data_IF_338074349275
#
_entry.id   IF_338074349275
#
_cell.length_a   1.000
_cell.length_b   1.000
_cell.length_c   1.000
_cell.angle_alpha   90.00
_cell.angle_beta   90.00
_cell.angle_gamma   90.00
#
_symmetry.space_group_name_H-M   'P 1'
#
loop_
_entity.id
_entity.type
_entity.pdbx_description
1 polymer ?
#
# COMPACT_ATOMS: atom_id res chain seq x y z
N UNK A 1 14.60 16.39 -4.24
CA UNK A 1 14.41 15.07 -4.45
C UNK A 1 15.01 14.18 -3.52
N UNK A 2 14.99 14.00 -2.42
CA UNK A 2 15.89 12.96 -1.44
C UNK A 2 15.13 11.63 -1.17
N UNK A 3 16.16 10.86 -1.36
CA UNK A 3 15.66 9.47 -1.79
C UNK A 3 16.58 9.05 -0.17
N UNK A 4 15.42 8.38 0.46
CA UNK A 4 15.68 8.08 1.98
C UNK A 4 16.15 6.33 1.55
N UNK A 5 17.39 5.77 2.26
CA UNK A 5 18.54 4.91 2.35
C UNK A 5 18.03 4.39 3.73
N UNK A 6 18.08 3.63 4.08
CA UNK A 6 18.25 3.38 5.53
C UNK A 6 18.92 1.95 5.46
N UNK A 7 20.34 1.98 6.53
CA UNK A 7 20.79 0.43 5.95
C UNK A 7 21.30 0.46 7.27
N UNK A 8 21.21 -1.32 7.76
CA UNK A 8 21.40 -1.46 9.02
C UNK A 8 22.94 -2.66 8.84
N UNK A 9 24.14 -1.40 9.71
CA UNK A 9 25.02 -2.40 9.50
C UNK A 9 25.35 -3.40 10.57
N UNK A 10 26.25 -4.21 9.62
CA UNK A 10 26.68 -5.76 10.46
C UNK A 10 27.68 -5.18 11.89
N UNK A 11 27.00 -5.68 12.88
CA UNK A 11 27.80 -5.09 14.37
C UNK A 11 27.80 -4.52 14.92
N UNK A 12 26.69 -3.44 14.71
CA UNK A 12 26.24 -2.52 15.88
C UNK A 12 25.61 -2.98 16.82
N UNK A 13 25.93 -2.78 18.41
CA UNK A 13 24.64 -3.23 19.47
C UNK A 13 23.52 -2.28 19.20
N UNK A 14 22.39 -3.07 19.50
CA UNK A 14 21.29 -1.92 19.50
C UNK A 14 21.20 -0.65 19.20
N UNK A 15 20.61 0.19 18.41
CA UNK A 15 19.85 1.43 18.33
C UNK A 15 20.70 2.35 17.27
N UNK A 16 21.48 1.97 16.76
CA UNK A 16 22.11 3.20 15.63
C UNK A 16 21.28 2.81 14.15
N UNK A 17 20.65 4.08 14.24
CA UNK A 17 20.44 3.84 12.45
C UNK A 17 20.97 5.38 12.21
N UNK A 18 21.67 5.04 10.39
CA UNK A 18 22.15 6.25 9.61
C UNK A 18 21.04 6.94 8.87
N UNK A 19 20.77 8.19 8.76
CA UNK A 19 19.91 8.45 7.60
C UNK A 19 21.08 9.41 6.89
N UNK A 20 20.74 9.50 6.00
CA UNK A 20 21.18 9.48 4.46
C UNK A 20 20.63 10.73 3.50
N UNK A 21 20.37 12.39 3.71
CA UNK A 21 19.56 12.69 3.04
C UNK A 21 21.00 13.20 1.94
N UNK A 22 20.95 13.45 0.91
CA UNK A 22 21.27 14.16 0.27
C UNK A 22 20.24 15.32 -0.81
N UNK A 23 21.39 16.31 -0.25
CA UNK A 23 20.36 17.60 -0.92
C UNK A 23 21.61 18.12 -1.84
N UNK A 24 21.06 19.16 -2.56
CA UNK A 24 21.50 20.09 -3.53
C UNK A 24 21.04 21.61 -3.24
N UNK A 25 22.01 22.48 -2.25
CA UNK A 25 21.79 23.52 -2.14
C UNK A 25 22.65 24.62 -3.03
N UNK A 26 21.80 25.58 -3.25
CA UNK A 26 22.21 26.46 -4.29
C UNK A 26 23.34 27.47 -3.72
N UNK A 27 23.24 27.52 -2.95
CA UNK A 27 24.48 28.99 -2.11
C UNK A 27 25.43 28.22 -1.97
N UNK A 28 26.22 27.41 -2.36
CA UNK A 28 27.90 27.13 -2.39
C UNK A 28 28.78 26.86 -3.39
N UNK A 29 30.31 26.89 -3.15
CA UNK A 29 31.46 27.52 -4.16
C UNK A 29 30.88 26.53 -4.96
N UNK A 30 31.24 26.24 -6.42
CA UNK A 30 30.94 25.27 -7.34
C UNK A 30 31.85 24.06 -7.63
N UNK A 31 32.65 24.02 -6.39
CA UNK A 31 33.48 22.57 -5.80
C UNK A 31 33.04 21.79 -4.50
N UNK A 32 31.79 22.23 -4.23
CA UNK A 32 31.21 21.35 -3.59
C UNK A 32 30.09 20.99 -3.91
N UNK A 33 30.02 18.88 -4.18
CA UNK A 33 28.12 19.03 -4.66
C UNK A 33 27.62 17.73 -4.05
N UNK A 34 28.07 17.25 -2.56
CA UNK A 34 27.07 16.37 -2.09
C UNK A 34 27.79 16.71 -0.29
N UNK A 35 26.79 16.94 0.41
CA UNK A 35 26.91 17.04 1.77
C UNK A 35 26.13 15.94 2.01
N UNK A 36 26.97 14.55 3.48
CA UNK A 36 26.45 13.78 3.86
C UNK A 36 26.19 13.90 5.10
N UNK A 37 24.92 14.00 5.76
CA UNK A 37 24.69 14.47 7.52
C UNK A 37 24.17 13.23 8.17
N UNK A 38 25.13 12.67 9.16
CA UNK A 38 24.98 11.88 9.87
C UNK A 38 23.74 12.06 11.25
N UNK A 39 22.65 11.42 11.32
CA UNK A 39 21.89 11.54 12.84
C UNK A 39 22.04 10.29 13.65
N UNK A 40 21.95 10.49 14.81
CA UNK A 40 21.63 9.26 15.65
C UNK A 40 20.04 9.39 16.13
N UNK A 41 19.63 8.64 16.48
CA UNK A 41 18.50 8.59 16.83
C UNK A 41 18.36 7.94 18.02
N UNK A 42 18.29 8.21 19.36
CA UNK A 42 18.30 7.86 20.76
C UNK A 42 17.00 6.66 20.50
N UNK A 43 16.69 5.75 21.59
CA UNK A 43 15.21 4.81 21.69
C UNK A 43 14.23 5.39 22.27
N UNK A 44 14.09 6.49 22.72
CA UNK A 44 13.26 8.07 23.52
C UNK A 44 13.19 8.97 22.27
N UNK A 45 13.55 9.20 20.82
CA UNK A 45 12.91 9.57 19.96
C UNK A 45 13.81 11.35 19.57
N UNK A 46 14.79 11.41 20.36
CA UNK A 46 15.79 12.70 20.39
C UNK A 46 16.60 12.41 19.43
N UNK A 47 16.40 13.24 18.20
CA UNK A 47 17.69 13.21 17.17
C UNK A 47 18.77 14.85 17.34
N UNK A 48 20.04 13.90 17.48
CA UNK A 48 20.97 14.32 17.37
C UNK A 48 21.61 14.57 16.12
N UNK A 49 22.82 15.46 15.28
CA UNK A 49 23.45 15.67 14.26
C UNK A 49 25.04 15.25 14.70
N UNK A 50 25.53 14.16 14.35
CA UNK A 50 26.62 13.93 14.61
C UNK A 50 27.71 14.27 13.70
N UNK A 51 28.07 14.32 12.71
CA UNK A 51 28.78 14.72 12.29
C UNK A 51 28.32 15.44 10.43
N UNK A 52 29.07 16.12 10.11
CA UNK A 52 29.16 16.41 8.38
C UNK A 52 30.05 16.15 7.71
N UNK A 53 29.58 15.53 6.69
CA UNK A 53 30.98 14.72 5.70
C UNK A 53 30.41 15.70 3.98
N UNK A 54 31.52 16.78 3.52
CA UNK A 54 32.00 16.86 2.78
C UNK A 54 32.33 16.31 1.15
N UNK A 55 32.20 16.46 0.44
CA UNK A 55 32.94 15.55 -0.72
C UNK A 55 33.48 16.31 -2.15
N UNK A 56 34.45 16.67 -2.34
CA UNK A 56 34.85 17.30 -3.36
C UNK A 56 35.44 16.11 -4.16
N UNK A 57 35.71 16.76 -5.75
CA UNK A 57 36.80 16.15 -6.66
C UNK A 57 37.67 15.35 -6.61
N UNK A 58 38.12 16.03 -5.10
CA UNK A 58 39.72 15.54 -4.82
C UNK A 58 39.55 14.38 -3.72
N UNK A 59 38.88 14.30 -2.98
CA UNK A 59 38.98 13.48 -1.86
C UNK A 59 37.93 14.03 -0.36
N UNK A 60 37.43 13.10 0.38
CA UNK A 60 37.16 12.96 1.60
C UNK A 60 37.44 14.27 2.95
N UNK A 61 36.58 14.78 2.54
CA UNK A 61 37.68 15.56 4.31
C UNK A 61 36.58 15.91 5.27
N UNK A 62 36.64 15.49 6.77
CA UNK A 62 35.57 15.43 8.13
C UNK A 62 35.73 16.57 8.65
N UNK A 63 34.54 17.25 9.24
CA UNK A 63 34.56 18.67 9.98
C UNK A 63 33.67 17.93 11.23
N UNK A 64 34.01 18.79 12.42
CA UNK A 64 33.25 18.64 13.83
C UNK A 64 32.34 19.62 13.49
N UNK A 65 31.02 19.44 13.91
CA UNK A 65 29.74 20.25 13.66
C UNK A 65 29.53 20.51 15.25
N UNK A 66 30.05 21.66 15.84
CA UNK A 66 29.15 22.26 17.39
C UNK A 66 28.99 23.86 16.45
N UNK A 67 27.82 24.55 17.08
CA UNK A 67 27.32 25.32 16.42
C UNK A 67 27.64 26.55 15.83
N UNK A 68 26.91 27.31 15.12
CA UNK A 68 26.57 28.72 14.68
C UNK A 68 28.00 29.08 14.23
N UNK A 69 28.27 30.76 13.17
CA UNK A 69 28.23 30.84 12.15
C UNK A 69 29.39 31.41 11.45
N UNK A 70 29.48 31.01 10.13
CA UNK A 70 31.03 31.13 9.46
C UNK A 70 31.43 32.96 9.39
N UNK A 71 32.94 32.80 9.81
CA UNK A 71 34.37 33.51 9.23
C UNK A 71 35.72 33.07 9.13
N UNK A 72 35.92 32.55 10.24
CA UNK A 72 37.37 31.94 10.82
C UNK A 72 37.76 30.64 11.13
N UNK A 73 37.84 29.69 10.86
CA UNK A 73 38.46 28.97 10.82
C UNK A 73 39.43 27.81 10.07
N UNK A 74 40.86 28.47 10.66
CA UNK A 74 41.85 27.63 10.30
C UNK A 74 41.71 26.29 9.93
N UNK A 75 42.52 25.46 8.98
CA UNK A 75 42.23 24.12 8.55
C UNK A 75 42.85 23.37 10.17
N UNK A 76 42.50 22.73 11.22
CA UNK A 76 43.47 21.85 12.30
C UNK A 76 43.98 20.69 11.45
N UNK A 77 45.05 20.86 11.51
CA UNK A 77 46.51 20.22 11.26
C UNK A 77 46.16 19.20 12.16
N UNK A 78 45.65 19.03 13.31
CA UNK A 78 45.82 17.74 14.46
C UNK A 78 45.18 16.78 14.13
N UNK A 79 45.83 15.56 13.34
CA UNK A 79 45.20 14.31 13.88
C UNK A 79 44.42 13.92 14.61
N UNK A 80 43.14 13.51 14.27
CA UNK A 80 42.38 12.70 15.57
C UNK A 80 42.66 11.54 14.86
N UNK A 81 43.42 10.51 15.42
CA UNK A 81 44.04 8.94 15.79
C UNK A 81 42.57 8.18 16.36
N UNK A 82 41.46 8.53 15.30
CA UNK A 82 40.01 7.62 15.47
C UNK A 82 40.96 6.34 15.15
N UNK A 83 41.52 5.39 15.55
CA UNK A 83 41.88 3.99 15.11
C UNK A 83 40.93 3.19 13.79
N UNK A 84 40.30 3.66 12.90
CA UNK A 84 39.72 3.65 11.82
C UNK A 84 40.69 2.51 10.48
N UNK A 85 40.45 1.58 10.23
CA UNK A 85 41.57 1.03 8.98
C UNK A 85 41.70 1.64 7.98
N UNK A 86 43.08 2.26 7.71
CA UNK A 86 43.62 2.76 6.46
C UNK A 86 42.88 2.36 5.10
N UNK A 87 41.46 2.60 4.79
CA UNK A 87 41.39 1.74 3.47
C UNK A 87 41.64 2.45 2.15
N UNK A 88 42.43 2.17 1.84
CA UNK A 88 43.31 2.59 0.48
C UNK A 88 42.21 3.05 -0.60
N UNK A 89 42.16 4.19 -1.15
CA UNK A 89 41.67 4.96 -2.44
C UNK A 89 41.36 4.22 -3.32
N UNK A 90 41.82 2.37 -3.76
CA UNK A 90 41.53 1.38 -4.59
C UNK A 90 40.53 0.70 -4.08
N UNK A 91 40.27 1.29 -2.91
CA UNK A 91 38.74 0.44 -2.01
C UNK A 91 37.61 1.34 -2.51
N UNK A 92 37.78 2.62 -2.11
CA UNK A 92 36.44 3.44 -2.22
C UNK A 92 35.72 3.68 -3.96
N UNK A 93 36.91 3.22 -4.96
CA UNK A 93 36.60 3.25 -6.42
C UNK A 93 35.43 2.04 -6.70
N UNK A 94 35.64 1.32 -5.44
CA UNK A 94 35.17 0.18 -6.35
C UNK A 94 33.60 -0.09 -5.65
N UNK A 95 33.70 0.61 -4.32
CA UNK A 95 32.19 1.26 -3.78
C UNK A 95 31.52 1.94 -4.67
N UNK A 96 31.73 2.68 -5.52
CA UNK A 96 31.30 3.80 -6.30
C UNK A 96 30.60 3.09 -7.11
N UNK A 97 31.49 2.02 -7.99
CA UNK A 97 30.79 1.29 -9.09
C UNK A 97 29.49 -0.12 -8.87
N UNK A 98 29.65 0.12 -7.53
CA UNK A 98 28.56 -0.47 -7.04
C UNK A 98 27.17 0.21 -6.34
N UNK A 99 27.18 2.06 -6.70
CA UNK A 99 26.23 2.86 -6.22
C UNK A 99 25.92 3.40 -7.66
N UNK A 100 26.14 2.89 -8.58
CA UNK A 100 25.71 3.39 -10.24
C UNK A 100 23.78 3.14 -10.26
N UNK A 101 23.21 4.48 -10.09
CA UNK A 101 22.14 3.98 -9.79
C UNK A 101 21.84 3.28 -11.19
N UNK A 102 20.75 1.69 -11.26
CA UNK A 102 20.55 1.14 -12.35
C UNK A 102 19.32 1.72 -12.89
N UNK A 103 19.49 2.37 -14.21
CA UNK A 103 18.47 3.29 -14.67
C UNK A 103 17.25 2.72 -14.15
N UNK A 104 16.59 3.61 -13.70
CA UNK A 104 15.05 3.68 -13.08
C UNK A 104 14.79 3.95 -14.42
N UNK A 105 13.95 2.47 -15.06
CA UNK A 105 13.73 2.95 -16.25
C UNK A 105 12.29 3.60 -15.76
N UNK A 106 12.34 4.98 -16.17
CA UNK A 106 10.95 5.55 -16.12
C UNK A 106 9.83 4.93 -16.48
N UNK A 107 8.83 4.71 -15.85
CA UNK A 107 7.70 4.06 -16.74
C UNK A 107 7.03 5.22 -17.89
N UNK A 108 6.96 4.18 -18.78
CA UNK A 108 5.76 4.82 -20.09
C UNK A 108 4.77 5.40 -19.67
N UNK A 109 3.88 6.19 -20.64
CA UNK A 109 2.76 6.63 -20.14
C UNK A 109 1.44 5.30 -20.51
N UNK A 110 1.77 4.70 -21.16
CA UNK A 110 1.01 3.47 -21.62
C UNK A 110 1.00 2.31 -20.57
N UNK A 111 2.18 2.15 -19.58
CA UNK A 111 2.32 2.03 -18.44
C UNK A 111 1.45 2.40 -17.10
N UNK A 112 1.57 3.31 -17.12
CA UNK A 112 0.88 4.29 -15.88
C UNK A 112 0.02 4.19 -16.10
N UNK A 113 -0.51 4.59 -17.35
CA UNK A 113 -2.26 4.09 -17.90
C UNK A 113 -2.92 2.83 -17.53
N UNK A 114 -2.24 1.70 -17.73
CA UNK A 114 -2.22 0.62 -17.68
C UNK A 114 -2.24 -0.12 -15.76
N UNK A 115 -1.30 1.04 -15.29
CA UNK A 115 -1.92 0.79 -13.99
C UNK A 115 -3.35 1.64 -13.44
N UNK A 116 -3.53 2.16 -13.77
CA UNK A 116 -5.13 2.87 -13.75
C UNK A 116 -6.37 1.77 -13.83
N UNK A 117 -5.98 0.71 -14.62
CA UNK A 117 -7.49 -0.25 -15.05
C UNK A 117 -7.20 -1.37 -14.42
N UNK A 118 -8.44 -1.59 -14.20
CA UNK A 118 -9.23 -3.47 -13.20
C UNK A 118 -9.75 -3.46 -14.10
N UNK A 119 -9.30 -4.81 -14.70
CA UNK A 119 -10.68 -5.38 -15.38
C UNK A 119 -11.07 -6.94 -14.64
N UNK A 120 -12.41 -7.06 -15.36
CA UNK A 120 -12.72 -8.41 -15.24
C UNK A 120 -12.82 -9.69 -16.10
N UNK A 121 -12.65 -10.67 -16.39
CA UNK A 121 -12.30 -12.08 -16.77
C UNK A 121 -12.93 -13.18 -17.26
N UNK A 122 -12.59 -13.69 -18.28
CA UNK A 122 -13.51 -14.93 -18.24
C UNK A 122 -12.29 -15.96 -17.83
N UNK A 123 -12.95 -17.27 -17.24
CA UNK A 123 -12.43 -18.62 -17.32
C UNK A 123 -12.14 -18.55 -15.84
N UNK A 124 -12.33 -20.33 -15.29
CA UNK A 124 -12.19 -20.32 -13.93
C UNK A 124 -11.02 -21.94 -14.01
N UNK A 125 -10.25 -21.38 -14.75
CA UNK A 125 -8.70 -21.87 -14.63
C UNK A 125 -7.30 -21.83 -15.74
N UNK A 126 -6.20 -22.02 -14.92
CA UNK A 126 -4.98 -21.48 -15.19
C UNK A 126 -4.97 -21.23 -16.06
N UNK A 127 -5.18 -22.60 -17.20
CA UNK A 127 -5.32 -22.58 -18.71
C UNK A 127 -6.32 -21.91 -19.80
N UNK A 128 -7.57 -21.14 -18.97
CA UNK A 128 -8.50 -20.80 -19.95
C UNK A 128 -8.26 -19.73 -20.21
N UNK A 129 -8.52 -19.69 -21.96
CA UNK A 129 -7.91 -18.77 -22.70
C UNK A 129 -8.05 -16.90 -22.29
N UNK A 130 -9.20 -16.33 -21.47
CA UNK A 130 -8.87 -15.48 -20.67
C UNK A 130 -7.92 -15.54 -19.34
N UNK A 131 -7.65 -15.99 -19.07
CA UNK A 131 -6.75 -16.23 -18.15
C UNK A 131 -5.60 -16.05 -18.68
N UNK A 132 -4.75 -16.77 -19.26
CA UNK A 132 -3.91 -16.74 -20.20
C UNK A 132 -3.68 -15.27 -21.11
N UNK A 133 -5.14 -14.76 -21.66
CA UNK A 133 -4.97 -13.57 -22.10
C UNK A 133 -4.44 -12.11 -21.29
N UNK A 134 -5.23 -12.52 -20.08
CA UNK A 134 -5.28 -11.25 -18.77
C UNK A 134 -3.61 -11.37 -18.10
N UNK A 135 -3.07 -12.56 -18.18
CA UNK A 135 -1.78 -12.72 -17.57
C UNK A 135 -0.54 -12.10 -18.76
N UNK A 136 -0.99 -11.85 -19.83
CA UNK A 136 0.03 -11.30 -21.23
C UNK A 136 -0.47 -9.97 -21.10
N UNK A 137 -1.45 -9.66 -20.52
CA UNK A 137 -2.00 -8.22 -20.14
C UNK A 137 -0.91 -7.61 -18.94
N UNK A 138 -0.79 -8.52 -18.02
CA UNK A 138 -0.13 -7.68 -16.73
C UNK A 138 1.02 -7.97 -17.44
N UNK A 139 1.64 -8.51 -17.99
CA UNK A 139 2.91 -8.98 -18.44
C UNK A 139 3.45 -7.95 -19.12
N UNK A 140 2.65 -7.21 -20.07
CA UNK A 140 2.93 -5.94 -20.89
C UNK A 140 2.42 -4.90 -20.34
N UNK A 141 2.38 -4.81 -19.14
CA UNK A 141 1.79 -3.57 -17.95
C UNK A 141 0.69 -2.61 -18.34
N UNK A 142 0.03 -3.68 -19.39
CA UNK A 142 -1.39 -2.92 -19.84
C UNK A 142 -2.65 -2.54 -19.23
N UNK A 143 -2.47 -3.91 -18.13
CA UNK A 143 -3.58 -3.18 -16.72
C UNK A 143 -2.74 -3.61 -15.57
N UNK A 144 -3.31 -2.80 -14.74
CA UNK A 144 -2.57 -2.78 -13.22
C UNK A 144 -3.58 -4.15 -12.05
N UNK A 145 -4.62 -4.45 -13.28
CA UNK A 145 -5.02 -5.90 -11.92
C UNK A 145 -6.72 -6.44 -12.76
N UNK A 146 -6.72 -7.19 -11.86
CA UNK A 146 -7.90 -8.11 -12.31
C UNK A 146 -9.11 -8.12 -10.83
N UNK A 147 -10.15 -8.02 -11.30
CA UNK A 147 -11.20 -8.62 -10.22
C UNK A 147 -11.85 -9.58 -10.85
N UNK A 148 -12.22 -10.56 -9.38
CA UNK A 148 -13.41 -11.51 -9.60
C UNK A 148 -14.62 -11.24 -9.69
N UNK A 149 -15.52 -11.63 -10.63
CA UNK A 149 -16.58 -12.43 -10.87
C UNK A 149 -16.80 -13.80 -10.56
N UNK A 150 -18.01 -14.02 -9.80
CA UNK A 150 -18.63 -15.73 -9.67
C UNK A 150 -18.19 -16.46 -10.35
N UNK A 151 -18.02 -16.63 -11.59
CA UNK A 151 -17.88 -17.76 -12.73
C UNK A 151 -16.45 -17.73 -12.93
N UNK A 152 -15.43 -17.16 -11.91
CA UNK A 152 -14.15 -17.34 -11.84
C UNK A 152 -14.33 -18.53 -11.17
N UNK A 153 -14.66 -18.62 -10.12
CA UNK A 153 -14.44 -19.11 -9.03
C UNK A 153 -15.03 -20.60 -8.92
N UNK A 154 -14.05 -20.94 -9.53
CA UNK A 154 -14.51 -23.06 -9.75
C UNK A 154 -13.95 -23.75 -8.29
N UNK A 155 -12.61 -23.18 -7.69
CA UNK A 155 -12.44 -23.84 -6.52
C UNK A 155 -11.28 -23.79 -5.91
N UNK A 156 -11.19 -23.70 -4.71
CA UNK A 156 -9.59 -22.76 -3.95
C UNK A 156 -8.45 -22.71 -4.14
N UNK A 157 -8.45 -24.13 -4.46
CA UNK A 157 -6.92 -24.49 -5.49
C UNK A 157 -6.51 -23.45 -6.55
N UNK A 158 -7.82 -23.32 -7.28
CA UNK A 158 -7.50 -23.08 -8.62
C UNK A 158 -7.98 -21.56 -8.60
N UNK A 159 -7.89 -20.96 -7.97
CA UNK A 159 -8.06 -19.24 -7.47
C UNK A 159 -7.12 -19.22 -6.74
N UNK A 160 -6.28 -19.96 -5.79
CA UNK A 160 -4.70 -19.59 -5.83
C UNK A 160 -4.05 -19.61 -6.63
N UNK A 161 -3.84 -20.79 -7.55
CA UNK A 161 -3.11 -21.11 -8.68
C UNK A 161 -3.32 -20.15 -9.74
N UNK A 162 -4.00 -19.50 -10.47
CA UNK A 162 -4.77 -18.06 -11.30
C UNK A 162 -3.87 -17.26 -10.47
N UNK A 163 -4.14 -16.57 -8.90
CA UNK A 163 -3.71 -15.63 -8.53
C UNK A 163 -1.93 -15.88 -8.83
N UNK A 164 -1.28 -16.69 -8.43
CA UNK A 164 -0.35 -17.26 -8.19
C UNK A 164 0.33 -16.64 -9.68
N UNK A 165 -0.58 -17.19 -10.66
CA UNK A 165 -0.23 -17.17 -12.23
C UNK A 165 -0.51 -15.35 -12.74
N UNK A 166 -1.00 -14.88 -12.09
CA UNK A 166 -0.98 -13.27 -12.19
C UNK A 166 -0.65 -12.63 -11.83
N UNK A 167 0.17 -12.83 -10.26
CA UNK A 167 1.19 -12.69 -9.63
C UNK A 167 2.67 -12.68 -10.47
N UNK A 168 3.47 -14.28 -11.23
CA UNK A 168 4.21 -14.40 -11.12
C UNK A 168 4.54 -13.67 -13.00
N UNK A 169 3.54 -12.99 -13.60
CA UNK A 169 3.29 -12.69 -14.67
C UNK A 169 4.24 -11.13 -14.70
N UNK A 170 3.98 -10.41 -13.33
CA UNK A 170 4.40 -9.15 -13.56
C UNK A 170 6.00 -8.88 -13.89
N UNK A 171 6.23 -7.97 -14.18
CA UNK A 171 7.50 -6.94 -14.40
C UNK A 171 8.48 -6.27 -13.28
N UNK A 172 7.56 -5.73 -12.44
CA UNK A 172 8.08 -5.06 -11.15
C UNK A 172 6.72 -4.38 -10.61
N UNK A 173 5.59 -4.19 -11.08
CA UNK A 173 4.39 -3.95 -9.97
C UNK A 173 3.86 -4.74 -9.82
N UNK A 174 3.31 -4.75 -8.66
CA UNK A 174 2.10 -6.19 -8.60
C UNK A 174 0.99 -5.83 -8.69
N UNK A 175 0.07 -6.70 -9.68
CA UNK A 175 -0.89 -6.84 -9.74
C UNK A 175 -2.18 -6.18 -9.15
N UNK A 176 -3.22 -5.44 -8.53
CA UNK A 176 -4.30 -6.20 -7.75
C UNK A 176 -4.74 -7.03 -8.41
N UNK A 177 -5.25 -7.90 -7.29
CA UNK A 177 -5.68 -9.30 -7.56
C UNK A 177 -7.64 -9.03 -6.90
N UNK A 178 -8.39 -8.68 -7.09
CA UNK A 178 -9.79 -7.77 -6.88
C UNK A 178 -10.90 -8.71 -6.82
N UNK A 179 -11.85 -8.71 -5.47
CA UNK A 179 -13.02 -9.05 -5.51
C UNK A 179 -13.93 -7.90 -4.49
N UNK A 180 -15.01 -8.79 -4.41
CA UNK A 180 -16.16 -8.40 -3.30
C UNK A 180 -16.48 -9.54 -2.45
N UNK A 181 -15.91 -9.28 -1.07
CA UNK A 181 -15.89 -10.34 -0.10
C UNK A 181 -16.27 -9.62 0.91
N UNK A 182 -17.78 -9.03 0.83
CA UNK A 182 -18.11 -7.79 1.63
C UNK A 182 -19.01 -9.00 2.78
N UNK A 183 -19.39 -10.41 2.69
CA UNK A 183 -20.52 -10.80 3.85
C UNK A 183 -21.93 -11.34 3.03
N UNK A 184 -22.57 -12.26 3.80
CA UNK A 184 -24.19 -12.28 3.37
C UNK A 184 -24.16 -12.19 1.92
N UNK A 185 -24.64 -11.44 0.92
CA UNK A 185 -25.46 -12.20 -0.68
C UNK A 185 -24.44 -11.65 -1.22
N UNK A 186 -23.21 -10.45 -1.11
CA UNK A 186 -22.49 -10.28 -1.68
C UNK A 186 -21.38 -10.77 -1.64
N UNK A 187 -21.05 -12.16 -2.13
CA UNK A 187 -19.47 -13.11 -1.65
C UNK A 187 -19.44 -13.65 -3.22
N UNK A 188 -18.14 -13.42 -3.69
CA UNK A 188 -17.25 -14.51 -4.66
C UNK A 188 -16.75 -15.80 -3.98
N UNK A 189 -15.94 -15.96 -2.63
CA UNK A 189 -16.17 -16.75 -2.23
C UNK A 189 -16.80 -17.71 -1.43
N UNK A 190 -17.62 -18.44 -1.49
CA UNK A 190 -19.03 -19.30 -0.76
C UNK A 190 -18.29 -20.91 -0.01
N UNK A 191 -19.39 -21.13 0.95
CA UNK A 191 -19.66 -22.30 1.25
C UNK A 191 -19.48 -23.66 -0.02
N UNK A 192 -20.20 -23.29 -1.29
CA UNK A 192 -20.18 -24.23 -1.90
C UNK A 192 -18.22 -24.45 -2.78
N UNK A 193 -17.90 -23.78 -2.70
CA UNK A 193 -16.47 -24.08 -2.96
C UNK A 193 -15.62 -24.23 -1.55
N UNK A 194 -15.83 -24.42 -0.39
CA UNK A 194 -14.79 -24.76 0.90
C UNK A 194 -14.89 -23.21 1.73
N UNK A 195 -15.03 -22.25 1.48
CA UNK A 195 -15.30 -21.17 1.80
C UNK A 195 -15.65 -20.44 2.83
N UNK A 196 -15.18 -20.06 4.20
CA UNK A 196 -16.13 -20.14 5.40
C UNK A 196 -17.13 -18.64 5.10
N UNK A 197 -18.10 -18.48 4.48
CA UNK A 197 -19.15 -17.27 4.56
C UNK A 197 -19.26 -16.65 5.99
N UNK A 198 -19.60 -15.06 5.75
CA UNK A 198 -19.54 -14.14 7.20
C UNK A 198 -20.82 -13.95 6.55
N UNK A 199 -21.50 -13.50 7.80
CA UNK A 199 -22.70 -12.61 7.88
C UNK A 199 -22.79 -11.32 7.17
N UNK A 200 -23.94 -11.25 6.60
CA UNK A 200 -24.03 -9.48 6.34
C UNK A 200 -23.67 -8.53 7.32
N UNK A 201 -23.34 -7.22 6.62
CA UNK A 201 -22.95 -6.42 7.45
C UNK A 201 -23.85 -5.86 8.52
N UNK A 202 -25.19 -5.95 8.07
CA UNK A 202 -26.61 -5.59 9.19
C UNK A 202 -26.95 -6.60 10.47
N UNK A 203 -26.13 -8.14 10.16
CA UNK A 203 -26.44 -8.95 11.03
C UNK A 203 -25.24 -8.94 11.75
N UNK A 204 -23.65 -8.43 10.74
CA UNK A 204 -22.84 -8.27 11.85
C UNK A 204 -23.04 -7.15 13.06
N UNK A 205 -23.55 -6.08 12.52
CA UNK A 205 -23.83 -4.69 14.06
C UNK A 205 -24.67 -5.45 14.68
N UNK A 206 -25.92 -6.17 14.11
CA UNK A 206 -26.63 -6.31 14.92
C UNK A 206 -26.53 -7.27 16.15
N UNK A 207 -25.23 -8.39 15.89
CA UNK A 207 -24.93 -9.45 16.69
C UNK A 207 -23.40 -9.53 17.66
N UNK A 208 -23.11 -7.97 16.84
CA UNK A 208 -21.55 -7.87 17.27
C UNK A 208 -21.10 -7.05 17.70
N UNK A 209 -20.40 -6.69 18.57
CA UNK A 209 -20.01 -5.30 19.09
C UNK A 209 -19.01 -4.96 17.93
N UNK A 210 -17.96 -3.68 17.80
CA UNK A 210 -17.17 -3.66 16.40
C UNK A 210 -15.77 -4.30 16.67
N UNK A 211 -15.33 -5.03 17.88
CA UNK A 211 -13.84 -5.43 18.18
C UNK A 211 -14.51 -7.11 17.66
N UNK A 212 -15.64 -7.41 18.22
CA UNK A 212 -16.15 -9.07 17.35
C UNK A 212 -16.13 -8.76 15.83
N UNK A 213 -16.53 -7.80 14.92
CA UNK A 213 -16.79 -7.86 13.94
C UNK A 213 -15.07 -7.66 13.28
N UNK A 214 -14.51 -6.34 14.10
CA UNK A 214 -12.88 -7.43 14.06
C UNK A 214 -12.22 -8.22 13.93
N UNK A 215 -12.65 -9.67 14.21
CA UNK A 215 -12.12 -10.32 14.23
C UNK A 215 -12.83 -11.43 13.33
N UNK A 216 -13.62 -11.41 13.43
CA UNK A 216 -14.64 -11.96 12.09
C UNK A 216 -14.31 -11.89 10.54
N UNK A 217 -13.93 -10.24 10.36
CA UNK A 217 -13.15 -9.86 9.68
C UNK A 217 -11.38 -10.25 9.05
N UNK A 218 -10.71 -10.22 10.46
CA UNK A 218 -9.83 -10.68 10.50
C UNK A 218 -9.60 -12.28 9.80
N UNK A 219 -10.09 -13.07 10.40
CA UNK A 219 -10.35 -14.61 9.79
C UNK A 219 -10.77 -14.51 8.02
N UNK A 220 -11.84 -13.31 8.02
CA UNK A 220 -12.28 -13.55 6.56
C UNK A 220 -10.36 -13.09 5.41
N UNK A 221 -10.18 -11.86 5.96
CA UNK A 221 -9.01 -11.44 5.10
C UNK A 221 -7.79 -12.19 5.60
N UNK A 222 -7.76 -12.92 6.54
CA UNK A 222 -6.63 -14.26 6.46
C UNK A 222 -7.07 -15.23 5.15
N UNK A 223 -8.25 -15.39 5.14
CA UNK A 223 -8.39 -16.66 4.12
C UNK A 223 -8.25 -16.09 2.38
N UNK A 224 -8.57 -14.55 2.83
CA UNK A 224 -8.29 -13.75 1.31
C UNK A 224 -6.59 -14.02 1.11
N UNK A 225 -6.11 -13.78 2.03
CA UNK A 225 -4.70 -13.01 1.96
C UNK A 225 -3.73 -14.94 1.52
N UNK A 226 -4.25 -15.83 2.00
CA UNK A 226 -3.89 -17.03 1.70
C UNK A 226 -4.64 -17.44 0.38
N UNK A 227 -5.09 -17.09 -0.19
CA UNK A 227 -5.44 -17.57 -2.04
C UNK A 227 -5.23 -16.13 -2.66
N UNK A 228 -4.39 -15.45 -2.05
CA UNK A 228 -3.01 -14.20 -2.40
C UNK A 228 -4.19 -13.02 -3.38
N UNK A 229 -5.06 -12.88 -3.16
CA UNK A 229 -6.08 -11.82 -3.03
C UNK A 229 -5.26 -10.70 -1.96
N UNK A 230 -5.23 -9.65 -2.68
CA UNK A 230 -4.13 -8.58 -2.31
C UNK A 230 -5.33 -6.87 -2.08
N UNK A 231 -6.40 -6.94 -2.40
CA UNK A 231 -7.37 -6.14 -2.41
C UNK A 231 -9.07 -6.79 -2.26
N UNK A 232 -9.63 -6.44 -1.15
CA UNK A 232 -11.08 -6.44 -1.05
C UNK A 232 -11.45 -5.02 -1.36
N UNK A 233 -12.78 -4.92 -2.21
CA UNK A 233 -13.74 -4.20 -2.52
C UNK A 233 -14.53 -3.88 -1.51
N UNK A 234 -14.33 -3.47 -0.13
CA UNK A 234 -15.09 -3.38 0.50
C UNK A 234 -14.50 -2.40 1.84
N UNK A 235 -14.89 -1.87 3.01
CA UNK A 235 -16.22 -2.52 3.28
C UNK A 235 -17.37 -1.17 2.69
N UNK A 236 -18.57 -1.77 2.54
CA UNK A 236 -19.88 -0.91 2.26
C UNK A 236 -20.28 -0.37 3.66
N UNK A 237 -19.74 1.05 3.23
CA UNK A 237 -20.20 2.75 4.43
C UNK A 237 -21.38 3.57 3.68
N UNK A 238 -21.77 2.83 3.04
CA UNK A 238 -23.70 3.53 2.63
C UNK A 238 -24.93 3.36 3.90
N UNK A 239 -25.28 4.38 4.03
CA UNK A 239 -26.43 4.48 4.94
C UNK A 239 -27.49 3.47 5.14
N UNK A 240 -28.30 2.79 5.60
CA UNK A 240 -29.45 2.31 5.45
C UNK A 240 -30.54 3.26 5.39
N UNK A 241 -30.91 4.23 5.25
CA UNK A 241 -31.82 5.30 4.97
C UNK A 241 -32.86 5.47 4.23
N UNK A 242 -33.30 4.77 3.22
CA UNK A 242 -34.12 4.16 2.65
C UNK A 242 -34.44 2.67 3.29
N UNK A 243 -35.46 2.39 3.88
CA UNK A 243 -35.42 0.69 4.47
C UNK A 243 -35.94 0.25 2.89
N UNK A 244 -36.55 0.62 1.64
CA UNK A 244 -37.29 -0.01 0.50
C UNK A 244 -35.86 0.35 -0.67
N UNK A 245 -34.86 0.92 0.07
CA UNK A 245 -33.29 0.60 -0.67
C UNK A 245 -33.32 -0.92 -1.65
N UNK A 246 -33.27 -1.02 -2.97
CA UNK A 246 -33.10 -2.32 -3.35
C UNK A 246 -31.64 -2.84 -3.42
N UNK A 247 -30.74 -2.35 -3.40
CA UNK A 247 -29.50 -2.84 -3.55
C UNK A 247 -28.75 -2.97 -2.42
N UNK A 248 -28.96 -1.96 -1.19
CA UNK A 248 -27.68 -1.54 -0.03
C UNK A 248 -28.71 -2.34 1.36
N UNK A 249 -30.17 -2.04 1.47
CA UNK A 249 -30.36 -2.25 2.30
C UNK A 249 -31.66 -4.15 2.37
N UNK A 250 -32.19 -4.25 0.71
CA UNK A 250 -32.47 -5.33 0.89
C UNK A 250 -31.94 -6.58 1.13
N UNK A 251 -30.48 -6.15 0.91
CA UNK A 251 -29.04 -7.74 0.97
C UNK A 251 -28.82 -7.14 2.55
N UNK A 252 -29.05 -6.07 3.19
CA UNK A 252 -28.58 -6.26 4.35
C UNK A 252 -26.99 -5.38 4.39
N UNK A 253 -26.61 -4.92 3.48
CA UNK A 253 -24.88 -4.48 2.94
C UNK A 253 -24.46 -3.29 3.83
N UNK A 254 -25.07 -2.52 4.21
CA UNK A 254 -25.23 -1.49 5.53
C UNK A 254 -25.11 -1.87 6.66
N UNK A 255 -24.20 -1.07 7.50
CA UNK A 255 -24.02 -1.54 9.24
C UNK A 255 -25.30 -1.20 10.14
N UNK A 256 -25.81 0.55 9.38
CA UNK A 256 -27.05 1.05 9.50
C UNK A 256 -27.52 2.23 8.97
N UNK A 257 -28.45 3.42 9.54
CA UNK A 257 -28.49 4.18 9.29
C UNK A 257 -27.72 5.52 9.75
N UNK A 258 -26.86 5.05 11.43
CA UNK A 258 -26.60 5.68 12.20
C UNK A 258 -24.87 6.11 11.66
N UNK A 259 -24.63 6.83 11.08
CA UNK A 259 -22.99 7.37 10.17
C UNK A 259 -21.77 6.97 11.51
N UNK A 260 -22.15 7.48 13.04
CA UNK A 260 -21.15 7.07 14.07
C UNK A 260 -20.75 5.35 14.20
N UNK A 261 -21.97 4.74 13.96
CA UNK A 261 -22.05 2.91 14.16
C UNK A 261 -21.29 2.33 12.83
N UNK A 262 -22.06 3.39 11.64
CA UNK A 262 -21.16 2.84 10.16
C UNK A 262 -19.69 3.11 9.83
N UNK A 263 -19.03 4.01 10.66
CA UNK A 263 -17.34 4.06 10.70
C UNK A 263 -16.82 3.17 11.70
N UNK A 264 -17.35 2.97 12.87
CA UNK A 264 -16.83 2.37 13.71
C UNK A 264 -16.79 0.74 13.47
N UNK A 265 -17.52 0.20 12.48
CA UNK A 265 -17.70 -1.21 12.21
C UNK A 265 -16.78 -1.36 10.64
N UNK A 266 -16.71 -0.46 9.59
CA UNK A 266 -15.91 0.38 8.51
C UNK A 266 -14.54 0.13 9.32
N UNK A 267 -14.47 0.94 10.28
CA UNK A 267 -12.79 0.95 11.01
C UNK A 267 -12.27 -0.70 10.85
N UNK A 268 -13.32 -1.16 11.90
CA UNK A 268 -13.08 -2.22 12.57
C UNK A 268 -12.74 -3.36 10.79
N UNK A 269 -13.40 -3.19 9.89
CA UNK A 269 -13.07 -4.03 8.50
C UNK A 269 -11.83 -3.58 7.84
N UNK A 270 -11.60 -2.57 7.98
CA UNK A 270 -10.48 -1.68 7.23
C UNK A 270 -9.14 -2.19 8.01
N UNK A 271 -9.17 -2.37 9.83
CA UNK A 271 -8.20 -2.51 10.59
C UNK A 271 -7.61 -4.12 10.04
N UNK A 272 -8.54 -4.84 10.18
CA UNK A 272 -8.54 -6.64 10.00
C UNK A 272 -7.73 -6.57 8.57
N UNK A 273 -8.53 -6.20 7.37
CA UNK A 273 -7.67 -6.61 6.25
C UNK A 273 -6.52 -5.80 6.26
N UNK A 274 -6.05 -4.69 6.99
CA UNK A 274 -4.89 -4.25 6.72
C UNK A 274 -4.04 -4.82 7.41
N UNK A 275 -4.39 -5.47 8.93
CA UNK A 275 -3.21 -6.78 9.11
C UNK A 275 -3.03 -7.74 8.79
N UNK A 276 -3.85 -8.12 8.39
CA UNK A 276 -3.61 -9.47 7.00
C UNK A 276 -2.97 -8.99 6.06
N UNK A 277 -2.85 -7.72 5.25
CA UNK A 277 -1.96 -7.09 4.23
C UNK A 277 -2.72 -7.42 3.04
N UNK A 278 -4.33 -7.19 3.11
CA UNK A 278 -5.33 -6.77 2.09
C UNK A 278 -6.01 -5.78 2.21
N UNK A 279 -5.99 -4.56 0.77
CA UNK A 279 -6.03 -3.66 0.50
C UNK A 279 -7.81 -3.73 0.89
N UNK A 280 -8.13 -2.44 0.93
CA UNK A 280 -9.55 -1.87 1.03
C UNK A 280 -9.83 -0.83 0.53
N UNK A 281 -11.60 -0.96 -0.04
CA UNK A 281 -11.94 0.62 -1.05
C UNK A 281 -13.44 0.87 -0.13
N UNK A 282 -13.31 1.49 0.34
CA UNK A 282 -14.81 2.35 0.75
C UNK A 282 -15.86 2.71 -0.70
N UNK A 283 -16.93 2.45 -0.33
CA UNK A 283 -18.31 2.38 -1.42
C UNK A 283 -19.56 2.14 -0.62
N UNK A 284 -20.44 3.07 -1.31
CA UNK A 284 -20.31 3.62 -2.60
C UNK A 284 -20.45 5.10 -2.80
N UNK A 285 -19.31 5.93 -2.86
CA UNK A 285 -19.30 7.18 -2.77
C UNK A 285 -20.06 7.82 -3.92
N UNK A 286 -21.03 9.28 -3.72
CA UNK A 286 -20.82 9.59 -2.71
C UNK A 286 -21.91 9.09 -1.19
N UNK A 287 -22.29 8.27 -1.22
CA UNK A 287 -23.20 7.16 -0.77
C UNK A 287 -25.00 6.72 -1.66
N UNK A 288 -24.83 5.93 -1.11
CA UNK A 288 -25.97 4.77 -2.43
C UNK A 288 -27.23 4.51 -1.37
N UNK A 289 -26.87 4.80 -0.20
CA UNK A 289 -28.40 4.50 0.79
C UNK A 289 -29.45 5.03 1.01
N UNK A 290 -29.71 5.96 0.77
CA UNK A 290 -31.08 6.63 0.60
C UNK A 290 -31.60 6.55 -0.98
N UNK A 291 -30.52 5.86 -1.65
CA UNK A 291 -31.38 5.47 -3.55
C UNK A 291 -32.58 4.77 -3.23
N UNK A 292 -33.62 5.15 -4.31
CA UNK A 292 -34.26 4.24 -4.53
C UNK A 292 -34.50 3.20 -5.45
N UNK A 293 -33.41 3.27 -6.21
CA UNK A 293 -33.28 2.52 -7.42
C UNK A 293 -31.84 1.78 -7.69
N UNK A 294 -31.69 0.56 -8.18
CA UNK A 294 -30.79 -0.17 -8.21
C UNK A 294 -29.59 0.14 -9.40
N UNK A 295 -28.30 0.36 -8.92
CA UNK A 295 -27.24 0.81 -10.41
C UNK A 295 -27.09 -0.61 -10.96
N UNK A 296 -27.33 -1.49 -10.87
CA UNK A 296 -27.15 -2.67 -11.89
C UNK A 296 -28.34 -2.68 -12.89
N UNK A 297 -29.62 -1.59 -12.67
CA UNK A 297 -30.39 -1.84 -13.90
C UNK A 297 -30.47 -0.24 -14.55
N UNK A 298 -29.70 0.46 -14.34
CA UNK A 298 -29.24 1.40 -15.09
C UNK A 298 -28.75 2.71 -14.43
N UNK A 299 -28.91 3.75 -14.95
CA UNK A 299 -28.92 5.36 -14.07
C UNK A 299 -29.84 5.62 -12.75
N UNK A 300 -28.99 5.86 -11.73
CA UNK A 300 -29.71 6.19 -10.48
C UNK A 300 -29.55 7.63 -10.42
N UNK A 301 -30.04 7.84 -9.98
CA UNK A 301 -30.56 9.96 -9.60
C UNK A 301 -30.51 9.65 -8.19
N UNK A 302 -30.04 10.28 -7.22
CA UNK A 302 -30.27 10.46 -6.03
C UNK A 302 -30.14 12.05 -5.70
N UNK A 303 -30.61 12.82 -6.45
CA UNK A 303 -30.37 14.50 -5.81
C UNK A 303 -31.46 14.86 -5.28
N UNK A 304 -32.52 14.16 -5.19
CA UNK A 304 -33.73 14.59 -4.30
C UNK A 304 -33.81 13.68 -2.74
N UNK A 305 -32.81 12.82 -2.57
CA UNK A 305 -32.83 11.84 -1.11
C UNK A 305 -31.77 11.57 -0.75
N UNK A 306 -30.78 12.00 -1.50
CA UNK A 306 -29.49 12.16 -1.07
C UNK A 306 -28.91 13.12 0.31
N UNK A 307 -28.38 12.70 1.52
CA UNK A 307 -28.45 13.30 2.87
C UNK A 307 -26.92 13.72 2.78
N UNK A 308 -26.58 15.02 3.19
CA UNK A 308 -24.75 15.66 3.48
C UNK A 308 -24.31 14.27 4.29
N UNK A 309 -24.98 13.76 5.58
CA UNK A 309 -24.53 12.50 6.47
C UNK A 309 -24.47 11.19 5.49
N UNK A 310 -24.21 10.98 3.97
CA UNK A 310 -23.89 9.94 3.78
C UNK A 310 -22.31 9.95 3.48
N UNK A 311 -21.64 11.44 3.29
CA UNK A 311 -20.02 11.62 3.39
C UNK A 311 -19.30 11.58 4.61
N UNK A 312 -20.27 11.44 5.60
CA UNK A 312 -19.42 11.06 7.56
C UNK A 312 -18.91 10.09 7.64
N UNK A 313 -19.47 8.69 6.97
CA UNK A 313 -18.35 7.23 7.09
C UNK A 313 -17.32 7.65 6.17
#
# INVERSE_FOLDING_TARGET
MSALVAARMAGARAGFFVLLSVGSFTDWPESLRTVVSCWSIASNGIERQIADFCVNASGFQVFRAEGVPSKNRKPLEESCDMGLPKFSLRSLALLAGLFAPAPSMAATLEEMAGQMILIGFQGNSVDAPGVTAVRADIAAGRIGGVMYLRNNVRSLDVVEQMNSAFLGATQGLVPLIALDQEGGSIERLTEAVGFREIPSAERVAASQSPEQARQTYLSMALELAALKFNLNLGPVVDLNLNPDNPIIARYGRSFGADAGQVSQYATSFISAHRAAGVLTALKHFPGHGSSRADSHKGFVDITRYWQPEELTP
#
